data_IF_524036666533
#
_entry.id   IF_524036666533
#
_cell.length_a   1.000
_cell.length_b   1.000
_cell.length_c   1.000
_cell.angle_alpha   90.00
_cell.angle_beta   90.00
_cell.angle_gamma   90.00
#
_symmetry.space_group_name_H-M   'P 1'
#
loop_
_entity.id
_entity.type
_entity.pdbx_description
1 polymer ?
#
# COMPACT_ATOMS: atom_id res chain seq x y z
N UNK A 1 8.63 -73.31 23.78
CA UNK A 1 8.09 -72.83 22.95
C UNK A 1 6.97 -71.49 23.15
N UNK A 2 7.21 -70.46 22.38
CA UNK A 2 6.80 -69.15 22.98
C UNK A 2 7.59 -68.21 22.45
N UNK A 3 6.93 -67.60 21.44
CA UNK A 3 7.21 -66.60 20.81
C UNK A 3 6.95 -64.95 21.28
N UNK A 4 8.09 -64.28 21.23
CA UNK A 4 7.56 -62.67 22.18
C UNK A 4 8.15 -61.89 20.60
N UNK A 5 6.80 -61.12 20.42
CA UNK A 5 6.59 -60.42 19.12
C UNK A 5 6.91 -59.08 19.40
N UNK A 6 8.19 -58.55 18.43
CA UNK A 6 9.05 -57.39 18.30
C UNK A 6 7.84 -56.27 17.95
N UNK A 7 7.19 -55.04 18.37
CA UNK A 7 6.66 -54.52 18.03
C UNK A 7 7.09 -53.01 17.45
N UNK A 8 7.16 -53.01 16.62
CA UNK A 8 7.83 -51.85 15.34
C UNK A 8 7.39 -50.48 15.94
N UNK A 9 7.65 -49.35 15.99
CA UNK A 9 6.64 -47.91 15.96
C UNK A 9 6.43 -47.71 14.43
N UNK A 10 5.49 -47.79 13.63
CA UNK A 10 5.36 -47.39 12.76
C UNK A 10 5.41 -45.43 12.78
N UNK A 11 6.14 -44.93 12.66
CA UNK A 11 6.26 -43.56 12.48
C UNK A 11 5.38 -43.20 11.18
N UNK A 12 4.17 -42.61 11.52
CA UNK A 12 3.22 -41.74 11.08
C UNK A 12 3.86 -40.26 10.42
N UNK A 13 4.77 -40.57 9.41
CA UNK A 13 5.16 -39.22 8.68
C UNK A 13 4.19 -38.28 7.86
N UNK A 14 3.44 -37.06 8.73
CA UNK A 14 2.71 -36.45 8.57
C UNK A 14 2.94 -35.78 7.54
N UNK A 15 2.68 -35.32 6.23
CA UNK A 15 3.14 -34.47 5.11
C UNK A 15 2.69 -33.54 5.00
N UNK A 16 3.38 -32.35 5.45
CA UNK A 16 2.49 -31.26 6.09
C UNK A 16 2.80 -30.66 4.32
N UNK A 17 1.46 -30.74 3.26
CA UNK A 17 1.20 -29.72 1.99
C UNK A 17 1.62 -28.38 2.44
N UNK A 18 2.37 -27.75 1.83
CA UNK A 18 2.11 -26.19 1.65
C UNK A 18 0.85 -25.44 1.27
N UNK A 19 0.28 -24.78 2.73
CA UNK A 19 -0.64 -24.31 2.26
C UNK A 19 0.39 -23.15 1.17
N UNK A 20 -0.86 -23.19 0.21
CA UNK A 20 -0.38 -21.96 -0.88
C UNK A 20 -1.23 -20.84 -0.18
N UNK A 21 -0.86 -19.35 0.20
CA UNK A 21 -1.34 -18.69 0.14
C UNK A 21 -1.67 -17.54 -0.89
N UNK A 22 -3.28 -17.34 -1.03
CA UNK A 22 -4.14 -17.32 -2.29
C UNK A 22 -3.78 -15.60 -1.72
N UNK A 23 -2.96 -14.70 -3.01
CA UNK A 23 -3.50 -12.98 -2.36
C UNK A 23 -3.84 -12.44 -3.15
N UNK A 24 -5.07 -11.98 -2.70
CA UNK A 24 -6.22 -11.22 -3.43
C UNK A 24 -6.26 -9.67 -3.20
N UNK A 25 -6.17 -9.00 -3.97
CA UNK A 25 -6.47 -7.50 -4.47
C UNK A 25 -7.36 -6.93 -5.22
N UNK A 26 -8.46 -5.93 -4.37
CA UNK A 26 -9.50 -5.71 -5.76
C UNK A 26 -8.92 -4.40 -6.23
N UNK A 27 -8.44 -3.76 -7.58
CA UNK A 27 -8.48 -3.19 -7.97
C UNK A 27 -9.63 -1.71 -8.79
N UNK A 28 -10.61 -2.62 -9.14
CA UNK A 28 -12.02 -2.35 -9.61
C UNK A 28 -12.90 -2.67 -9.11
N UNK A 29 -13.85 -2.14 -9.19
CA UNK A 29 -15.46 -2.74 -9.11
C UNK A 29 -16.25 -2.26 -9.90
N UNK A 30 -17.15 -3.24 -10.57
CA UNK A 30 -18.14 -2.76 -11.35
C UNK A 30 -20.21 -3.60 -11.05
N UNK A 31 -20.79 -2.93 -12.10
CA UNK A 31 -22.10 -3.81 -11.35
C UNK A 31 -21.71 -5.44 -11.59
N UNK A 32 -22.28 -6.25 -10.88
CA UNK A 32 -21.57 -7.39 -10.64
C UNK A 32 -20.82 -8.40 -11.17
N UNK A 33 -19.38 -7.17 -11.25
CA UNK A 33 -18.23 -7.99 -11.61
C UNK A 33 -16.71 -7.20 -10.68
N UNK A 34 -15.93 -7.75 -10.33
CA UNK A 34 -14.80 -7.15 -9.85
C UNK A 34 -13.60 -7.56 -10.47
N UNK A 35 -12.50 -6.15 -10.59
CA UNK A 35 -11.23 -6.16 -11.36
C UNK A 35 -10.54 -7.11 -10.14
N UNK A 36 -9.79 -8.10 -10.28
CA UNK A 36 -9.16 -8.45 -9.15
C UNK A 36 -7.40 -8.98 -9.74
N UNK A 37 -6.54 -8.81 -9.07
CA UNK A 37 -5.43 -9.27 -8.85
C UNK A 37 -5.07 -10.41 -8.06
N UNK A 38 -4.54 -11.52 -8.43
CA UNK A 38 -4.59 -12.85 -7.45
C UNK A 38 -2.97 -12.92 -7.59
N UNK A 39 -2.18 -12.78 -6.69
CA UNK A 39 -0.78 -13.27 -6.22
C UNK A 39 0.40 -12.07 -6.98
N UNK A 40 -0.21 -11.26 -7.35
CA UNK A 40 0.35 -9.83 -7.83
C UNK A 40 0.66 -10.15 -9.38
N UNK A 41 -0.15 -10.70 -9.98
CA UNK A 41 -0.55 -11.19 -11.45
C UNK A 41 -1.13 -10.42 -11.90
N UNK A 42 -1.46 -10.39 -13.68
CA UNK A 42 -2.67 -9.81 -13.99
C UNK A 42 -3.88 -9.14 -13.77
N UNK A 43 -4.08 -7.89 -13.75
CA UNK A 43 -5.85 -7.66 -13.20
C UNK A 43 -6.71 -8.27 -14.35
N UNK A 44 -7.55 -8.96 -13.82
CA UNK A 44 -8.46 -10.05 -14.45
C UNK A 44 -9.94 -9.80 -13.69
N UNK A 45 -11.24 -9.27 -14.82
CA UNK A 45 -12.42 -9.07 -14.54
C UNK A 45 -12.97 -10.29 -13.72
N UNK A 46 -13.27 -10.57 -12.51
CA UNK A 46 -14.44 -11.80 -11.85
C UNK A 46 -15.85 -11.63 -12.13
N UNK A 47 -16.66 -11.88 -12.46
CA UNK A 47 -18.11 -12.30 -12.64
C UNK A 47 -18.54 -12.57 -11.40
N UNK A 48 -19.60 -12.19 -10.63
CA UNK A 48 -20.39 -13.05 -9.30
C UNK A 48 -20.66 -15.06 -10.06
N UNK A 49 -20.30 -15.53 -8.62
CA UNK A 49 -20.01 -17.09 -9.10
C UNK A 49 -19.15 -17.22 -9.93
N UNK A 50 -18.30 -16.73 -10.42
CA UNK A 50 -16.95 -17.04 -11.37
C UNK A 50 -15.75 -17.17 -10.32
N UNK A 51 -15.56 -18.88 -10.68
CA UNK A 51 -14.47 -19.49 -9.93
C UNK A 51 -13.05 -19.20 -10.57
N UNK A 52 -11.89 -19.31 -10.21
CA UNK A 52 -10.54 -18.83 -10.80
C UNK A 52 -9.70 -20.17 -10.26
N UNK A 53 -8.70 -19.95 -11.05
CA UNK A 53 -8.13 -21.51 -11.02
C UNK A 53 -7.29 -21.20 -9.65
N UNK A 54 -7.07 -20.24 -9.03
CA UNK A 54 -6.59 -20.22 -8.11
C UNK A 54 -7.83 -20.53 -6.52
N UNK A 55 -8.74 -20.91 -6.61
CA UNK A 55 -9.86 -21.29 -5.78
C UNK A 55 -10.82 -19.75 -5.74
N UNK A 56 -10.53 -18.82 -5.67
CA UNK A 56 -11.20 -17.65 -5.42
C UNK A 56 -12.65 -17.86 -6.41
N UNK A 57 -13.75 -17.34 -5.28
CA UNK A 57 -14.67 -17.03 -5.99
C UNK A 57 -15.63 -16.12 -5.27
N UNK A 58 -15.88 -14.83 -6.52
CA UNK A 58 -16.60 -13.42 -6.39
C UNK A 58 -18.24 -14.38 -5.84
N UNK A 59 -18.18 -14.11 -4.69
CA UNK A 59 -19.80 -13.94 -4.29
C UNK A 59 -20.66 -13.10 -4.54
N UNK A 60 -20.39 -11.78 -4.06
CA UNK A 60 -21.40 -10.36 -4.24
C UNK A 60 -20.51 -9.56 -4.38
N UNK A 61 -20.38 -8.42 -4.95
CA UNK A 61 -20.56 -6.96 -5.57
C UNK A 61 -20.99 -5.86 -4.38
N UNK A 62 -20.21 -4.79 -3.94
CA UNK A 62 -21.60 -3.56 -2.80
C UNK A 62 -20.89 -2.57 -3.55
N UNK A 63 -21.00 -1.66 -2.88
CA UNK A 63 -20.83 -0.11 -3.51
C UNK A 63 -19.69 0.15 -2.89
N UNK A 64 -18.66 -0.38 -2.11
CA UNK A 64 -17.66 0.02 -1.51
C UNK A 64 -16.39 -1.54 -1.58
N UNK A 65 -16.76 -2.40 -1.91
CA UNK A 65 -16.28 -3.73 -1.72
C UNK A 65 -16.60 -4.90 -2.55
N UNK A 66 -16.30 -6.27 -2.41
CA UNK A 66 -16.69 -7.29 -3.32
C UNK A 66 -16.29 -8.46 -1.81
N UNK A 67 -17.45 -9.25 -1.74
CA UNK A 67 -17.07 -10.46 -0.73
C UNK A 67 -17.18 -11.42 -1.58
N UNK A 68 -15.73 -12.29 -1.57
CA UNK A 68 -15.23 -13.09 -2.26
C UNK A 68 -15.11 -14.46 -1.13
N UNK A 69 -15.24 -15.71 -1.64
CA UNK A 69 -15.17 -16.97 -1.24
C UNK A 69 -13.52 -17.29 -1.88
N UNK A 70 -12.47 -17.42 -0.73
CA UNK A 70 -11.10 -17.88 -0.39
C UNK A 70 -11.25 -19.07 0.48
N UNK A 71 -10.82 -20.25 -0.65
CA UNK A 71 -10.51 -21.26 0.50
C UNK A 71 -11.38 -21.96 1.50
N UNK A 72 -12.89 -21.61 0.94
CA UNK A 72 -14.17 -22.42 1.34
C UNK A 72 -14.35 -21.24 2.68
N UNK A 73 -13.97 -19.84 2.53
CA UNK A 73 -13.84 -18.74 3.35
C UNK A 73 -14.26 -17.44 3.08
N UNK A 74 -16.02 -16.85 3.53
CA UNK A 74 -16.12 -15.54 2.59
C UNK A 74 -15.42 -14.57 3.23
N UNK A 75 -15.01 -13.38 2.55
CA UNK A 75 -14.09 -12.63 2.93
C UNK A 75 -14.42 -11.50 1.92
N UNK A 76 -14.84 -9.95 2.71
CA UNK A 76 -15.24 -9.22 1.74
C UNK A 76 -14.06 -8.11 1.72
N UNK A 77 -13.54 -7.54 0.60
CA UNK A 77 -12.54 -7.09 0.24
C UNK A 77 -13.05 -5.82 -0.26
N UNK A 78 -12.28 -4.64 0.45
CA UNK A 78 -13.30 -2.97 0.04
C UNK A 78 -11.42 -3.34 -1.42
N UNK A 79 -12.39 -1.84 -1.65
CA UNK A 79 -11.36 -1.43 -3.23
C UNK A 79 -10.09 -1.01 -2.32
N UNK A 80 -8.99 -1.19 -2.90
CA UNK A 80 -7.88 -1.26 -2.62
C UNK A 80 -7.15 -1.63 -1.53
N UNK A 81 -7.86 -2.45 -0.76
CA UNK A 81 -7.76 -3.84 0.31
C UNK A 81 -6.96 -5.56 -0.23
N UNK A 82 -6.03 -5.14 0.09
CA UNK A 82 -5.50 -6.98 -0.61
C UNK A 82 -5.39 -7.61 0.91
N UNK A 83 -5.67 -9.17 0.95
CA UNK A 83 -5.58 -10.23 1.51
C UNK A 83 -4.62 -10.94 1.33
N UNK A 84 -3.51 -11.29 1.94
CA UNK A 84 -2.64 -12.09 1.79
C UNK A 84 -2.90 -13.43 3.26
N UNK A 85 -3.13 -14.61 2.96
CA UNK A 85 -3.50 -15.72 3.65
C UNK A 85 -2.46 -16.03 4.17
N UNK A 86 -1.89 -15.19 5.32
CA UNK A 86 -0.05 -15.28 6.05
C UNK A 86 -0.55 -14.41 6.66
N UNK A 87 -0.54 -14.50 8.36
CA UNK A 87 -0.38 -13.52 9.75
C UNK A 87 -0.82 -12.54 8.65
N UNK A 88 -2.20 -11.85 9.02
CA UNK A 88 -2.92 -10.61 7.93
C UNK A 88 -2.37 -9.44 8.88
N UNK A 89 -0.91 -8.59 8.78
CA UNK A 89 -1.09 -7.55 9.23
C UNK A 89 -2.12 -6.65 8.01
N UNK A 90 -3.12 -5.90 8.02
CA UNK A 90 -3.86 -5.02 7.28
C UNK A 90 -2.70 -4.24 7.05
N UNK A 91 -2.54 -4.18 5.49
CA UNK A 91 -1.41 -2.88 5.24
C UNK A 91 -2.34 -1.79 5.33
N UNK A 92 -1.77 -0.56 5.61
CA UNK A 92 -2.10 0.70 6.29
C UNK A 92 -3.37 1.28 4.82
N UNK A 93 -4.46 1.49 3.95
CA UNK A 93 -4.39 2.29 3.30
C UNK A 93 -5.36 3.71 3.55
N UNK A 94 -5.30 4.85 2.73
CA UNK A 94 -6.33 6.20 2.88
C UNK A 94 -7.00 5.81 1.53
N UNK A 95 -8.21 6.56 1.62
CA UNK A 95 -8.97 6.54 0.46
C UNK A 95 -8.78 8.32 0.47
N UNK A 96 -8.65 9.03 -0.34
CA UNK A 96 -8.44 10.17 -0.75
C UNK A 96 -9.67 10.52 -1.85
N UNK A 97 -10.49 11.89 -1.64
CA UNK A 97 -11.03 12.65 -2.87
C UNK A 97 -10.54 13.38 -3.44
N UNK A 98 -10.33 14.16 -4.91
CA UNK A 98 -9.88 14.62 -5.13
C UNK A 98 -10.39 16.56 -5.32
N UNK A 99 -10.13 17.53 -5.19
CA UNK A 99 -10.49 18.48 -4.94
C UNK A 99 -11.16 19.29 -6.31
N UNK A 100 -11.76 20.37 -6.17
CA UNK A 100 -12.45 20.93 -7.06
C UNK A 100 -11.56 21.15 -8.37
N UNK A 101 -10.52 20.95 -8.49
CA UNK A 101 -8.91 21.59 -9.14
C UNK A 101 -8.61 19.87 -9.80
N UNK A 102 -8.96 19.05 -9.15
CA UNK A 102 -8.53 18.03 -9.57
C UNK A 102 -7.54 17.25 -8.61
N UNK A 103 -7.00 17.83 -7.77
CA UNK A 103 -5.84 17.39 -7.02
C UNK A 103 -5.81 16.99 -5.92
N UNK A 104 -5.53 15.59 -5.68
CA UNK A 104 -5.59 14.81 -4.46
C UNK A 104 -4.67 15.15 -3.08
N UNK A 105 -5.40 16.22 -2.77
CA UNK A 105 -4.86 16.83 -1.46
C UNK A 105 -5.51 16.24 0.10
N UNK A 106 -4.26 15.97 0.53
CA UNK A 106 -4.59 15.10 1.99
C UNK A 106 -3.76 15.99 2.59
N UNK A 107 -3.88 16.33 4.61
CA UNK A 107 -3.45 16.62 5.63
C UNK A 107 -2.65 15.45 6.33
N UNK A 108 -1.60 15.77 6.42
CA UNK A 108 -0.73 14.60 7.14
C UNK A 108 0.55 15.19 7.84
N UNK A 109 1.81 14.44 8.23
CA UNK A 109 2.75 15.07 9.00
C UNK A 109 4.10 14.65 8.41
N UNK A 110 4.86 15.28 8.58
CA UNK A 110 6.21 15.17 8.64
C UNK A 110 7.06 15.81 9.97
N UNK A 111 8.00 14.49 10.52
CA UNK A 111 8.75 14.56 11.91
C UNK A 111 7.90 15.36 12.86
N UNK A 112 6.18 14.38 13.01
CA UNK A 112 5.55 15.04 13.38
C UNK A 112 4.34 16.62 13.65
N UNK A 113 5.35 17.35 12.66
CA UNK A 113 4.70 18.92 12.29
C UNK A 113 3.38 18.70 11.11
N UNK A 114 2.74 19.17 11.67
CA UNK A 114 1.66 19.10 10.38
C UNK A 114 1.51 19.97 9.34
N UNK A 115 1.57 19.24 7.57
CA UNK A 115 1.57 19.36 6.54
C UNK A 115 0.54 18.92 5.93
N UNK A 116 0.48 19.90 4.68
CA UNK A 116 -0.72 19.54 3.59
C UNK A 116 -0.01 19.23 2.63
N UNK A 117 -0.30 17.58 2.36
CA UNK A 117 0.41 17.28 0.96
C UNK A 117 -0.23 17.31 -0.01
N UNK A 118 -0.03 17.54 -1.46
CA UNK A 118 -0.46 16.97 -2.85
C UNK A 118 0.38 15.90 -3.17
N UNK A 119 -1.14 14.53 -3.64
CA UNK A 119 -0.30 13.22 -4.33
C UNK A 119 -0.03 13.62 -5.39
N UNK A 120 1.68 13.41 -6.54
CA UNK A 120 1.97 13.92 -7.37
C UNK A 120 2.96 11.97 -7.80
N UNK A 121 2.20 11.35 -8.70
CA UNK A 121 2.53 10.75 -9.26
C UNK A 121 4.08 10.33 -9.91
N UNK A 122 4.50 11.92 -10.49
CA UNK A 122 4.84 12.05 -11.29
C UNK A 122 6.68 12.04 -10.24
N UNK A 123 6.48 12.68 -9.35
CA UNK A 123 7.32 12.58 -8.00
C UNK A 123 7.73 11.29 -7.67
N UNK A 124 9.42 11.20 -7.96
CA UNK A 124 10.51 10.10 -7.05
C UNK A 124 10.83 10.38 -5.42
N UNK A 125 10.29 11.12 -4.49
CA UNK A 125 10.51 11.61 -3.57
C UNK A 125 10.04 12.73 -2.80
N UNK A 126 9.65 12.46 -1.58
CA UNK A 126 8.52 13.57 -1.00
C UNK A 126 9.22 14.83 -1.17
N UNK A 127 8.66 16.09 -1.33
CA UNK A 127 9.08 17.54 -1.69
C UNK A 127 9.06 18.47 -0.79
N UNK A 128 9.76 19.10 -0.30
CA UNK A 128 9.00 20.56 0.88
C UNK A 128 9.85 21.28 0.10
N UNK A 129 9.29 22.94 0.84
CA UNK A 129 9.43 23.56 0.41
C UNK A 129 10.32 24.40 1.83
N UNK A 130 11.39 25.37 1.60
CA UNK A 130 12.28 25.70 2.25
C UNK A 130 11.52 26.60 3.47
N UNK A 131 10.22 27.02 3.57
CA UNK A 131 9.49 27.73 3.95
C UNK A 131 8.77 26.98 4.86
N UNK A 132 8.33 25.68 4.60
CA UNK A 132 7.42 24.34 5.60
C UNK A 132 8.90 23.95 6.23
N UNK A 133 10.01 23.51 5.68
CA UNK A 133 10.72 22.87 6.37
C UNK A 133 11.40 23.71 7.64
N UNK A 134 11.58 25.57 7.84
CA UNK A 134 11.75 26.04 8.59
C UNK A 134 10.73 25.95 9.72
N UNK A 135 9.49 26.19 9.25
CA UNK A 135 8.34 25.96 9.82
C UNK A 135 8.24 25.02 10.81
N UNK A 136 8.78 23.40 9.94
CA UNK A 136 8.67 22.39 11.01
C UNK A 136 9.76 22.27 11.68
N UNK A 137 11.11 22.98 12.26
CA UNK A 137 12.07 23.37 12.15
C UNK A 137 13.62 22.39 11.70
N UNK A 138 13.13 22.11 10.45
CA UNK A 138 14.17 20.96 9.44
C UNK A 138 15.58 21.58 9.25
N UNK A 139 16.36 21.25 9.93
CA UNK A 139 17.75 21.51 9.85
C UNK A 139 18.46 20.95 8.14
N UNK A 140 17.37 21.40 7.26
CA UNK A 140 17.82 20.81 6.03
C UNK A 140 19.02 21.11 4.94
N UNK A 141 19.73 22.49 5.61
CA UNK A 141 21.01 23.00 5.07
C UNK A 141 21.98 22.18 5.24
N UNK A 142 22.19 21.28 5.97
CA UNK A 142 23.27 20.11 6.35
C UNK A 142 23.01 19.15 5.37
N UNK A 143 21.61 19.24 4.54
CA UNK A 143 21.86 17.73 3.58
C UNK A 143 22.76 17.90 2.83
N UNK A 144 22.90 17.16 1.63
CA UNK A 144 24.06 17.35 0.53
C UNK A 144 23.05 18.29 -0.31
N UNK A 145 23.67 19.36 -0.39
CA UNK A 145 23.38 20.26 -1.75
C UNK A 145 22.64 19.51 -3.45
N UNK A 146 21.90 19.99 -4.11
CA UNK A 146 21.50 19.66 -5.10
C UNK A 146 20.57 20.39 -6.16
N UNK A 147 20.12 20.25 -7.18
CA UNK A 147 19.49 21.14 -7.82
C UNK A 147 18.09 19.95 -8.45
N UNK A 148 16.75 20.69 -8.23
CA UNK A 148 15.97 19.84 -9.01
C UNK A 148 15.34 21.26 -9.98
N UNK A 149 14.66 20.23 -11.14
CA UNK A 149 14.07 21.17 -12.24
C UNK A 149 12.25 20.77 -11.53
N UNK A 150 11.97 22.27 -11.59
CA UNK A 150 11.00 22.69 -10.79
C UNK A 150 9.95 23.26 -12.03
N UNK A 151 8.61 23.57 -11.88
CA UNK A 151 7.52 24.53 -13.53
C UNK A 151 7.95 25.52 -13.31
N UNK A 152 8.87 25.83 -12.19
CA UNK A 152 9.47 27.75 -12.21
C UNK A 152 11.03 27.82 -12.85
N UNK A 153 11.47 26.25 -13.46
CA UNK A 153 12.34 25.98 -14.15
C UNK A 153 13.62 25.46 -12.63
N UNK A 154 15.13 25.74 -12.85
CA UNK A 154 15.79 24.98 -12.12
C UNK A 154 16.14 25.55 -10.66
N UNK A 155 15.85 24.78 -9.82
CA UNK A 155 16.16 25.60 -7.86
C UNK A 155 17.02 24.83 -7.71
N UNK A 156 17.51 25.76 -6.29
CA UNK A 156 18.88 25.03 -5.82
C UNK A 156 17.48 24.09 -4.65
N UNK A 157 18.07 23.22 -4.20
CA UNK A 157 17.53 22.21 -3.13
C UNK A 157 18.80 21.47 -2.11
N UNK A 158 18.37 20.66 -1.11
CA UNK A 158 18.87 19.54 -0.38
C UNK A 158 18.24 18.54 -0.37
N UNK A 159 18.81 17.49 -0.25
CA UNK A 159 18.38 16.00 0.16
C UNK A 159 18.63 16.07 1.54
N UNK A 160 17.25 15.24 2.33
CA UNK A 160 17.22 15.61 3.29
C UNK A 160 16.38 13.68 3.86
N UNK A 161 17.08 12.95 5.34
CA UNK A 161 15.77 12.30 5.41
C UNK A 161 14.84 12.64 6.82
N UNK A 162 13.44 12.57 6.43
CA UNK A 162 12.35 12.49 7.07
C UNK A 162 12.15 11.19 7.95
N UNK A 163 12.24 11.99 9.67
CA UNK A 163 12.33 10.35 10.63
C UNK A 163 11.25 10.04 10.04
N UNK A 164 9.98 10.83 9.94
CA UNK A 164 8.77 10.18 9.77
C UNK A 164 7.72 10.95 8.86
N UNK A 165 6.58 10.36 7.69
CA UNK A 165 5.94 11.05 7.35
C UNK A 165 4.66 10.12 7.32
N UNK A 166 3.55 10.95 7.50
CA UNK A 166 2.08 10.33 8.26
C UNK A 166 1.03 10.90 7.14
N UNK A 167 0.03 9.98 7.02
CA UNK A 167 -1.15 10.47 5.71
C UNK A 167 -1.68 9.08 6.27
N UNK A 168 -2.83 9.85 6.95
CA UNK A 168 -3.90 8.64 7.67
C UNK A 168 -3.42 8.10 8.44
N UNK A 169 -3.47 6.71 8.40
CA UNK A 169 -3.31 5.48 9.08
C UNK A 169 -1.63 4.74 8.68
N UNK A 170 -1.15 5.47 7.35
CA UNK A 170 -0.08 4.98 6.91
C UNK A 170 1.09 5.65 7.67
N UNK A 171 2.04 5.13 7.95
CA UNK A 171 3.23 5.90 9.00
C UNK A 171 4.95 5.35 8.12
N UNK A 172 5.04 6.02 7.35
CA UNK A 172 6.76 5.65 6.98
C UNK A 172 7.60 6.27 8.13
N UNK A 173 8.55 5.34 7.61
CA UNK A 173 10.04 6.14 8.87
C UNK A 173 11.08 6.28 7.66
N UNK A 174 12.02 6.59 7.97
CA UNK A 174 13.55 6.95 7.56
C UNK A 174 13.27 7.22 5.78
N UNK A 175 12.03 8.31 5.65
CA UNK A 175 11.65 8.65 3.94
C UNK A 175 12.88 10.12 2.84
N UNK A 176 13.09 9.11 2.58
CA UNK A 176 14.13 10.32 1.17
C UNK A 176 13.28 11.62 0.99
N UNK A 177 13.59 12.62 1.23
CA UNK A 177 13.25 13.82 0.55
C UNK A 177 14.04 14.72 -0.35
N UNK A 178 13.30 15.55 -0.30
CA UNK A 178 14.21 17.26 -0.65
C UNK A 178 13.72 18.08 -0.47
N UNK A 179 14.08 19.20 -0.14
CA UNK A 179 14.17 20.78 0.76
C UNK A 179 14.21 21.88 -0.68
N UNK A 180 13.10 21.96 -1.61
CA UNK A 180 13.92 23.35 -2.52
C UNK A 180 13.48 24.39 -1.75
N UNK A 181 14.79 25.48 -2.10
CA UNK A 181 14.85 26.74 -1.04
C UNK A 181 13.53 27.75 -1.30
N UNK A 182 13.04 27.54 -2.63
CA UNK A 182 12.06 28.19 -3.48
C UNK A 182 10.72 28.81 -2.23
N UNK A 183 10.32 30.11 -2.20
CA UNK A 183 9.35 30.30 -1.79
C UNK A 183 7.87 29.90 -1.67
N UNK A 184 7.40 29.09 -2.71
CA UNK A 184 6.63 28.71 -2.99
C UNK A 184 6.66 27.63 -4.14
N UNK A 185 6.54 26.22 -3.71
CA UNK A 185 5.79 24.89 -4.60
C UNK A 185 4.57 25.86 -5.35
N UNK A 186 4.47 25.94 -6.40
CA UNK A 186 3.31 26.25 -7.27
C UNK A 186 1.89 25.31 -6.07
N UNK A 187 1.31 25.64 -5.97
CA UNK A 187 -0.41 24.92 -5.56
C UNK A 187 -0.83 25.00 -7.58
N UNK A 188 -0.85 23.98 -7.83
CA UNK A 188 -1.19 23.59 -9.68
C UNK A 188 -2.68 23.38 -9.53
#
# INVERSE_FOLDING_TARGET
MTRLHSIAPALLLALVLPAHASDVTVVGLFPNKAVVQINGGTARTLSIRQKTAEGVVLVSVDRNGATFDIDGKRRTLNLGQHHSTGNASSSPAVKLSADSRGHFVVDGQINGGAVRFIVDTGATVVSLSGAEARRLNIEYRKGAPAFMNTANGVAPAWRVKFDTVRVGTISLQNVDGVVIETQAMPAL
#
